data_IF_380269623719
#
_entry.id   IF_380269623719
#
_cell.length_a   1.000
_cell.length_b   1.000
_cell.length_c   1.000
_cell.angle_alpha   90.00
_cell.angle_beta   90.00
_cell.angle_gamma   90.00
#
_symmetry.space_group_name_H-M   'P 1'
#
loop_
_entity.id
_entity.type
_entity.pdbx_description
1 polymer ?
#
# COMPACT_ATOMS: atom_id res chain seq x y z
N UNK A 1 12.14 14.54 13.00
CA UNK A 1 11.94 13.40 12.24
C UNK A 1 11.16 13.75 10.70
N UNK A 2 11.90 13.79 9.80
CA UNK A 2 11.61 14.04 8.70
C UNK A 2 11.63 12.76 7.88
N UNK A 3 9.79 12.28 7.74
CA UNK A 3 9.32 11.69 6.98
C UNK A 3 9.80 11.24 5.28
N UNK A 4 10.63 12.31 5.02
CA UNK A 4 11.05 12.63 3.67
C UNK A 4 11.80 11.21 3.02
N UNK A 5 11.35 10.51 2.55
CA UNK A 5 12.66 9.32 2.34
C UNK A 5 12.39 8.57 0.91
N UNK A 6 13.19 7.90 0.66
CA UNK A 6 12.60 7.41 -0.68
C UNK A 6 12.90 5.85 -0.52
N UNK A 7 11.72 5.38 -0.15
CA UNK A 7 11.88 3.89 -0.22
C UNK A 7 10.62 3.46 -1.23
N UNK A 8 11.57 2.27 -1.54
CA UNK A 8 10.75 1.65 -2.85
C UNK A 8 9.37 1.04 -2.46
N UNK A 9 9.92 0.31 -1.28
CA UNK A 9 8.98 -1.17 -0.80
C UNK A 9 8.05 -0.66 0.92
N UNK A 10 7.10 -1.01 0.88
CA UNK A 10 6.48 -0.34 2.22
C UNK A 10 5.32 -1.68 1.81
N UNK A 11 5.28 -2.38 3.49
CA UNK A 11 4.30 -3.40 3.44
C UNK A 11 3.76 -2.65 4.76
N UNK A 12 2.46 -2.74 4.31
CA UNK A 12 1.48 -2.38 5.92
C UNK A 12 0.27 -3.82 5.95
N UNK A 13 0.66 -3.85 7.54
CA UNK A 13 -0.23 -5.08 7.77
C UNK A 13 -1.47 -4.67 9.08
N UNK A 14 -2.05 -4.80 8.80
CA UNK A 14 -3.97 -4.30 9.17
C UNK A 14 -4.44 -5.58 9.73
N UNK A 15 -4.73 -5.79 11.16
CA UNK A 15 -5.89 -6.35 11.72
C UNK A 15 -6.85 -6.13 11.11
N UNK A 16 -7.34 -5.29 10.54
CA UNK A 16 -8.53 -5.06 10.18
C UNK A 16 -8.62 -6.26 8.51
N UNK A 17 -7.88 -5.81 8.14
CA UNK A 17 -8.18 -5.42 6.29
C UNK A 17 -6.88 -6.18 5.72
N UNK A 18 -6.10 -7.11 6.35
CA UNK A 18 -5.21 -7.56 5.98
C UNK A 18 -4.03 -7.06 5.73
N UNK A 19 -2.82 -7.30 4.54
CA UNK A 19 -1.83 -7.06 4.17
C UNK A 19 -1.75 -6.55 3.00
N UNK A 20 -1.08 -5.09 2.50
CA UNK A 20 -0.58 -4.80 1.54
C UNK A 20 1.19 -4.90 1.48
N UNK A 21 1.65 -5.20 0.21
CA UNK A 21 2.78 -4.59 -0.32
C UNK A 21 2.71 -3.95 -1.95
N UNK A 22 3.55 -3.06 -1.38
CA UNK A 22 3.51 -2.05 -2.72
C UNK A 22 4.76 -1.32 -2.80
N UNK A 23 5.25 -1.32 -4.04
CA UNK A 23 5.78 -0.92 -4.48
C UNK A 23 5.96 0.18 -5.33
N UNK A 24 6.93 1.42 -5.28
CA UNK A 24 6.61 2.86 -5.62
C UNK A 24 7.95 3.41 -6.41
N UNK A 25 7.45 3.56 -7.89
CA UNK A 25 8.96 4.52 -8.51
C UNK A 25 8.95 5.92 -7.24
N UNK A 26 10.33 5.91 -7.34
CA UNK A 26 10.83 6.84 -6.09
C UNK A 26 11.90 7.82 -7.02
N UNK A 27 11.75 7.88 -8.52
CA UNK A 27 12.71 9.08 -9.20
C UNK A 27 11.90 9.78 -10.53
N UNK A 28 12.01 10.75 -9.76
CA UNK A 28 10.72 12.40 -10.06
C UNK A 28 9.57 11.81 -10.01
N UNK A 29 8.80 13.02 -10.41
CA UNK A 29 7.03 13.12 -10.04
C UNK A 29 6.32 11.66 -10.81
N UNK A 30 7.15 10.80 -11.02
CA UNK A 30 6.29 9.50 -11.02
C UNK A 30 5.74 9.18 -10.45
N UNK A 31 4.62 8.94 -10.49
CA UNK A 31 2.91 8.55 -9.65
C UNK A 31 2.79 6.87 -10.22
N UNK A 32 3.76 6.41 -10.41
CA UNK A 32 3.74 4.88 -11.07
C UNK A 32 3.54 4.11 -9.71
N UNK A 33 3.02 2.94 -9.73
CA UNK A 33 3.36 1.93 -8.29
C UNK A 33 2.60 0.63 -8.69
N UNK A 34 2.90 -0.71 -7.84
CA UNK A 34 2.43 -2.04 -8.27
C UNK A 34 2.06 -2.39 -6.45
N UNK A 35 0.81 -2.72 -6.46
CA UNK A 35 0.88 -3.90 -4.96
C UNK A 35 -0.10 -4.96 -4.86
N UNK A 36 0.39 -5.60 -4.03
CA UNK A 36 -0.40 -6.68 -3.75
C UNK A 36 -1.01 -6.90 -2.26
N UNK A 37 -2.23 -6.96 -2.31
CA UNK A 37 -3.09 -6.87 -1.26
C UNK A 37 -4.09 -8.10 -0.95
N UNK A 38 -4.16 -8.98 0.57
CA UNK A 38 -4.60 -10.15 0.45
C UNK A 38 -5.08 -9.62 1.81
N UNK A 39 -6.19 -10.71 2.16
CA UNK A 39 -6.72 -11.17 3.36
C UNK A 39 -7.64 -12.52 3.48
N UNK A 40 -7.05 -13.61 4.13
CA UNK A 40 -7.55 -14.89 3.78
C UNK A 40 -6.97 -14.98 2.71
N UNK A 41 -8.39 -16.07 1.82
CA UNK A 41 -8.24 -15.96 0.29
C UNK A 41 -8.29 -14.93 -0.11
N UNK A 42 -8.85 -14.11 -0.31
CA UNK A 42 -9.18 -12.52 -0.69
C UNK A 42 -7.62 -12.18 -1.24
N UNK A 43 -7.95 -11.74 -2.56
CA UNK A 43 -6.79 -11.15 -2.75
C UNK A 43 -6.84 -9.90 -3.83
N UNK A 44 -6.08 -8.61 -4.07
CA UNK A 44 -6.36 -7.43 -4.93
C UNK A 44 -4.76 -7.11 -5.68
N UNK A 45 -4.45 -7.13 -6.54
CA UNK A 45 -3.22 -6.45 -7.35
C UNK A 45 -3.90 -5.38 -7.93
N UNK A 46 -3.22 -4.02 -8.01
CA UNK A 46 -3.19 -3.25 -8.37
C UNK A 46 -1.85 -2.59 -9.24
N UNK A 47 -1.63 -2.13 -10.66
CA UNK A 47 -0.96 -1.34 -11.04
C UNK A 47 -1.13 0.12 -11.69
N UNK A 48 -0.53 0.70 -11.37
CA UNK A 48 -0.63 2.26 -11.97
C UNK A 48 0.72 2.66 -12.17
N UNK A 49 0.37 3.11 -13.72
CA UNK A 49 1.02 3.44 -14.65
C UNK A 49 0.66 5.19 -14.79
N UNK A 50 2.25 6.17 -15.55
CA UNK A 50 2.16 7.03 -16.03
C UNK A 50 0.48 7.51 -16.57
N UNK A 51 0.19 6.51 -17.35
CA UNK A 51 -1.31 6.96 -18.28
C UNK A 51 -2.73 5.79 -17.84
N UNK A 52 -2.09 5.08 -16.95
CA UNK A 52 -3.39 3.68 -16.34
C UNK A 52 -3.50 3.06 -15.51
N UNK A 53 -4.34 2.75 -15.12
CA UNK A 53 -5.10 1.66 -13.68
C UNK A 53 -4.78 -0.08 -14.60
N UNK A 54 -4.48 -0.47 -13.50
CA UNK A 54 -4.50 -2.10 -14.12
C UNK A 54 -4.94 -2.56 -12.31
N UNK A 55 -6.04 -3.26 -12.63
CA UNK A 55 -6.58 -4.22 -11.50
C UNK A 55 -6.65 -5.57 -11.84
N UNK A 56 -6.16 -6.45 -10.72
CA UNK A 56 -6.59 -7.99 -10.59
C UNK A 56 -7.16 -7.98 -9.15
N UNK A 57 -8.52 -9.13 -9.40
CA UNK A 57 -9.14 -9.30 -7.93
C UNK A 57 -9.24 -10.82 -8.53
N UNK A 58 -8.96 -11.51 -6.82
CA UNK A 58 -9.81 -12.95 -6.90
C UNK A 58 -11.04 -12.75 -6.95
N UNK A 59 -11.58 -14.15 -7.09
CA UNK A 59 -13.29 -14.13 -6.93
C UNK A 59 -13.75 -13.82 -5.47
N UNK A 60 -12.84 -14.01 -4.50
CA UNK A 60 -13.19 -13.85 -3.13
C UNK A 60 -13.19 -11.87 -2.89
N UNK A 61 -11.87 -12.00 -3.48
CA UNK A 61 -12.54 -10.21 -3.26
C UNK A 61 -13.34 -9.27 -3.95
N UNK A 62 -13.90 -9.91 -5.12
CA UNK A 62 -14.69 -9.57 -6.16
C UNK A 62 -16.23 -9.55 -5.52
N UNK A 63 -15.92 -10.51 -4.74
CA UNK A 63 -17.48 -11.03 -4.15
C UNK A 63 -17.85 -9.74 -2.73
N UNK A 64 -16.76 -9.07 -2.74
CA UNK A 64 -17.15 -7.71 -1.53
C UNK A 64 -17.81 -6.86 -1.68
N UNK A 65 -17.73 -6.63 -3.40
CA UNK A 65 -18.48 -5.46 -3.97
C UNK A 65 -20.09 -5.59 -3.57
N UNK A 66 -20.62 -5.22 -3.57
CA UNK A 66 -22.01 -4.88 -3.45
C UNK A 66 -22.76 -5.06 -4.66
N UNK A 67 -22.30 -4.75 -5.96
CA UNK A 67 -22.62 -5.52 -6.87
C UNK A 67 -22.80 -6.63 -7.04
N UNK A 68 -21.71 -7.17 -6.76
CA UNK A 68 -21.12 -8.86 -7.07
C UNK A 68 -22.28 -10.05 -6.78
N UNK A 69 -23.55 -9.89 -5.69
CA UNK A 69 -24.30 -10.34 -5.93
C UNK A 69 -25.83 -10.18 -7.38
N UNK A 70 -26.08 -8.90 -7.69
CA UNK A 70 -26.60 -8.76 -8.77
C UNK A 70 -26.03 -9.36 -10.08
N UNK A 71 -24.27 -9.39 -10.26
CA UNK A 71 -23.52 -9.61 -11.50
C UNK A 71 -23.01 -10.83 -11.24
N UNK A 72 -23.49 -12.23 -10.49
CA UNK A 72 -22.46 -13.27 -10.48
C UNK A 72 -21.60 -13.74 -11.82
N UNK A 73 -22.20 -13.62 -12.83
CA UNK A 73 -21.02 -14.17 -14.27
C UNK A 73 -19.89 -12.95 -14.24
N UNK A 74 -20.43 -10.86 -13.96
CA UNK A 74 -19.20 -10.80 -14.23
C UNK A 74 -17.76 -11.26 -12.89
N UNK A 75 -18.17 -11.29 -11.64
CA UNK A 75 -17.32 -12.01 -10.91
C UNK A 75 -16.59 -13.32 -11.70
N UNK A 76 -17.26 -14.16 -12.15
CA UNK A 76 -16.55 -15.67 -12.76
C UNK A 76 -15.66 -14.83 -13.75
N UNK A 77 -16.01 -13.92 -14.62
CA UNK A 77 -15.23 -13.73 -15.88
C UNK A 77 -14.05 -12.58 -15.70
N UNK A 78 -14.34 -11.56 -14.47
CA UNK A 78 -13.40 -10.74 -14.21
C UNK A 78 -12.07 -11.75 -13.11
N UNK A 79 -12.97 -12.71 -12.34
CA UNK A 79 -11.95 -13.23 -11.36
C UNK A 79 -10.14 -13.69 -12.03
N UNK A 80 -8.88 -13.08 -11.09
CA UNK A 80 -7.71 -13.58 -11.37
C UNK A 80 -7.30 -12.90 -12.62
N UNK A 81 -7.65 -12.06 -13.34
CA UNK A 81 -7.49 -11.57 -14.60
C UNK A 81 -6.94 -9.91 -14.60
N UNK A 82 -5.94 -9.67 -15.12
CA UNK A 82 -5.77 -7.91 -15.24
C UNK A 82 -6.78 -7.33 -16.24
N UNK A 83 -7.27 -6.11 -15.05
CA UNK A 83 -8.41 -5.90 -16.40
C UNK A 83 -7.78 -3.83 -16.46
N UNK A 84 -8.11 -3.21 -17.43
CA UNK A 84 -7.55 -2.12 -17.28
C UNK A 84 -9.31 -1.11 -17.46
N UNK A 85 -8.51 -0.24 -16.04
CA UNK A 85 -9.58 0.11 -16.12
C UNK A 85 -9.93 1.62 -16.52
N UNK A 86 -10.85 2.12 -17.24
CA UNK A 86 -11.23 3.35 -17.19
C UNK A 86 -10.67 4.59 -16.98
N UNK A 87 -10.68 5.53 -17.66
CA UNK A 87 -9.72 7.03 -17.48
C UNK A 87 -10.30 7.53 -16.11
N UNK A 88 -11.91 7.76 -15.99
CA UNK A 88 -12.27 8.01 -14.02
C UNK A 88 -11.85 7.47 -13.24
N UNK A 89 -11.97 6.07 -13.51
CA UNK A 89 -11.02 5.65 -12.30
C UNK A 89 -9.65 5.51 -12.02
N UNK A 90 -9.09 5.58 -13.29
CA UNK A 90 -7.35 6.12 -13.41
C UNK A 90 -7.12 7.44 -12.55
N UNK A 91 -8.00 8.79 -12.91
CA UNK A 91 -8.12 9.96 -12.77
C UNK A 91 -8.22 10.09 -10.87
N UNK A 92 -9.42 8.89 -10.51
CA UNK A 92 -9.07 9.21 -8.42
C UNK A 92 -7.87 8.23 -8.20
N UNK A 93 -7.05 7.62 -8.77
CA UNK A 93 -6.60 6.80 -8.16
C UNK A 93 -4.98 7.04 -8.53
N UNK A 94 -4.71 7.66 -9.51
CA UNK A 94 -3.51 7.95 -9.95
C UNK A 94 -2.21 8.63 -8.42
N UNK A 95 -2.74 9.42 -7.87
CA UNK A 95 -2.23 10.23 -6.91
C UNK A 95 -1.95 9.29 -5.69
N UNK A 96 -1.99 8.12 -5.80
CA UNK A 96 -2.26 7.11 -4.20
C UNK A 96 -0.40 6.41 -4.15
N UNK A 97 -0.09 7.24 -5.42
CA UNK A 97 1.68 6.32 -5.68
C UNK A 97 2.25 7.41 -4.75
N UNK A 98 1.33 8.46 -5.08
CA UNK A 98 2.53 9.68 -5.12
C UNK A 98 3.46 9.82 -3.38
N UNK A 99 4.40 10.36 -3.41
CA UNK A 99 5.27 10.00 -2.29
C UNK A 99 4.90 10.90 -1.49
N UNK A 100 3.76 12.26 -1.69
CA UNK A 100 3.29 13.26 -0.98
C UNK A 100 2.02 12.58 0.01
N UNK A 101 1.05 11.93 -1.44
CA UNK A 101 0.01 11.30 -0.44
C UNK A 101 0.20 10.02 0.16
N UNK A 102 1.33 9.48 -0.14
CA UNK A 102 1.85 8.29 1.22
C UNK A 102 2.22 8.54 2.23
N UNK A 103 3.05 9.69 2.01
CA UNK A 103 3.48 9.98 3.37
C UNK A 103 2.32 11.21 4.33
N UNK A 104 1.71 11.85 3.47
CA UNK A 104 0.00 12.49 4.43
C UNK A 104 -1.06 11.77 5.00
N UNK A 105 -0.75 10.50 3.85
CA UNK A 105 -1.27 9.36 4.66
C UNK A 105 -0.70 8.55 5.92
N UNK A 106 0.56 8.39 5.64
CA UNK A 106 1.11 8.01 7.42
C UNK A 106 0.94 9.14 8.29
N UNK A 107 0.87 10.23 8.34
CA UNK A 107 1.25 11.21 8.89
C UNK A 107 -0.49 11.35 9.76
N UNK A 108 -1.50 11.23 8.83
CA UNK A 108 -2.83 11.27 9.66
C UNK A 108 -2.78 10.17 10.33
N UNK A 109 -1.89 9.38 10.37
CA UNK A 109 -2.83 7.86 11.81
C UNK A 109 -1.08 8.08 12.82
N UNK A 110 -0.50 9.27 12.61
CA UNK A 110 0.86 9.26 13.62
C UNK A 110 0.14 10.51 14.34
N UNK A 111 1.13 10.48 15.74
CA UNK A 111 1.06 11.67 16.49
C UNK A 111 1.94 12.59 16.61
N UNK A 112 1.20 14.19 15.74
CA UNK A 112 2.62 14.95 15.62
C UNK A 112 3.37 14.89 16.64
N UNK A 113 4.69 15.50 15.73
CA UNK A 113 6.08 15.73 16.42
C UNK A 113 6.13 16.62 17.79
N UNK A 114 5.12 17.58 17.75
CA UNK A 114 5.13 18.45 18.57
C UNK A 114 4.46 17.55 20.14
N UNK A 115 3.40 16.88 20.07
CA UNK A 115 3.06 15.72 20.60
C UNK A 115 4.17 14.90 21.33
N UNK A 116 4.95 14.20 20.96
CA UNK A 116 5.53 13.23 20.39
C UNK A 116 6.87 13.81 21.56
N UNK A 117 7.63 15.28 21.19
CA UNK A 117 8.49 15.67 22.25
C UNK A 117 8.38 16.21 23.32
N UNK A 118 7.21 15.97 23.91
CA UNK A 118 6.42 16.40 25.35
C UNK A 118 6.30 15.19 26.11
N UNK A 119 6.66 13.80 25.15
CA UNK A 119 6.20 12.31 25.65
C UNK A 119 7.57 11.74 26.02
N UNK A 120 7.53 11.20 27.36
CA UNK A 120 8.68 10.28 27.44
C UNK A 120 8.86 9.20 26.56
N UNK A 121 10.25 9.18 25.78
CA UNK A 121 10.19 7.67 25.53
C UNK A 121 11.07 6.52 25.99
N UNK A 122 11.09 5.63 25.17
CA UNK A 122 12.60 4.63 25.88
C UNK A 122 12.94 3.76 24.81
N UNK A 123 14.37 3.81 24.59
CA UNK A 123 15.25 3.19 23.09
C UNK A 123 15.61 2.03 23.68
N UNK A 124 15.90 0.89 22.59
CA UNK A 124 15.93 -0.56 22.66
C UNK A 124 16.85 -0.63 21.70
N UNK A 125 17.88 -1.37 21.74
CA UNK A 125 18.52 -1.95 20.42
C UNK A 125 17.34 -2.85 19.76
N UNK A 126 17.29 -3.07 18.18
CA UNK A 126 16.00 -3.80 18.22
C UNK A 126 16.69 -4.48 16.22
N UNK A 127 16.39 -4.96 15.60
CA UNK A 127 16.32 -5.86 14.10
C UNK A 127 14.96 -5.83 12.83
N UNK A 128 15.23 -5.04 12.43
CA UNK A 128 13.85 -4.90 11.45
C UNK A 128 14.49 -5.24 10.20
N UNK A 129 13.80 -5.99 9.69
CA UNK A 129 14.59 -7.12 8.23
C UNK A 129 16.00 -7.39 8.15
N UNK A 130 16.08 -7.91 9.63
CA UNK A 130 17.98 -8.58 9.47
C UNK A 130 19.09 -6.89 9.45
N UNK A 131 18.16 -5.87 9.44
CA UNK A 131 18.80 -4.69 9.88
C UNK A 131 18.65 -4.20 11.14
N UNK A 132 20.07 -4.05 11.49
CA UNK A 132 20.51 -3.00 12.98
C UNK A 132 19.80 -2.16 13.13
N UNK A 133 19.12 -1.61 14.45
CA UNK A 133 17.62 -0.50 14.54
C UNK A 133 17.96 -0.24 15.51
N UNK A 134 17.34 1.12 16.34
CA UNK A 134 17.08 1.89 17.42
C UNK A 134 15.13 1.52 17.43
N UNK A 135 14.74 0.51 18.04
CA UNK A 135 13.52 0.98 18.60
C UNK A 135 13.29 1.99 19.59
N UNK A 136 12.26 2.91 19.17
CA UNK A 136 11.86 4.14 19.86
C UNK A 136 10.57 4.08 20.38
N UNK A 137 10.08 3.80 21.95
CA UNK A 137 8.40 3.47 22.04
C UNK A 137 8.24 4.95 22.95
N UNK A 138 7.00 5.32 22.31
CA UNK A 138 6.51 6.58 22.82
C UNK A 138 4.80 6.69 23.63
N UNK A 139 5.06 6.59 24.76
CA UNK A 139 3.43 5.99 25.44
C UNK A 139 2.48 7.41 25.13
N UNK A 140 1.35 6.24 24.24
CA UNK A 140 0.41 8.05 23.59
C UNK A 140 -0.65 7.36 24.17
N UNK A 141 -1.61 8.73 24.49
CA UNK A 141 -3.22 8.73 24.72
C UNK A 141 -4.12 7.21 23.85
N UNK A 142 -3.78 7.20 22.70
CA UNK A 142 -3.70 6.77 21.64
C UNK A 142 -3.28 5.51 21.74
N UNK A 143 -2.54 4.75 22.60
CA UNK A 143 -2.10 3.47 22.92
C UNK A 143 -0.16 4.21 22.27
N UNK A 144 0.50 3.05 22.32
CA UNK A 144 2.01 3.31 22.24
C UNK A 144 2.25 3.01 20.75
N UNK A 145 3.51 4.18 20.54
CA UNK A 145 3.77 4.56 19.02
C UNK A 145 5.11 3.69 19.34
N UNK A 146 5.36 2.51 18.35
CA UNK A 146 7.05 2.71 18.22
C UNK A 146 7.51 2.79 16.78
N UNK A 147 8.74 3.49 17.13
CA UNK A 147 10.10 3.81 15.55
C UNK A 147 10.69 3.02 16.06
N UNK A 148 10.84 2.51 14.34
CA UNK A 148 12.48 1.71 14.51
C UNK A 148 13.35 2.03 13.50
N UNK A 149 14.50 2.48 13.64
CA UNK A 149 15.38 3.28 12.80
C UNK A 149 16.34 2.88 12.75
N UNK A 150 16.94 3.53 11.68
CA UNK A 150 18.01 2.38 11.38
C UNK A 150 19.20 2.72 11.80
N UNK A 151 20.36 2.27 12.50
CA UNK A 151 21.61 2.50 13.11
C UNK A 151 22.44 2.91 12.75
N UNK A 152 22.52 2.38 11.12
CA UNK A 152 23.65 2.27 10.22
C UNK A 152 23.59 3.26 8.76
N UNK A 153 24.16 3.67 8.46
CA UNK A 153 24.37 4.63 7.25
C UNK A 153 22.94 6.29 8.01
N UNK A 154 22.14 5.99 6.77
CA UNK A 154 21.04 7.25 6.64
C UNK A 154 20.31 6.62 7.85
N UNK A 155 19.33 7.88 8.53
CA UNK A 155 18.21 7.13 9.68
C UNK A 155 17.24 6.77 9.33
N UNK A 156 16.73 5.63 8.31
CA UNK A 156 16.02 5.35 7.56
C UNK A 156 14.60 4.76 8.51
N UNK A 157 13.63 5.06 8.54
CA UNK A 157 12.19 4.82 9.25
C UNK A 157 12.21 3.15 8.80
N UNK A 158 12.52 2.43 9.32
CA UNK A 158 12.35 0.68 8.76
C UNK A 158 10.82 0.33 9.36
N UNK A 159 10.30 0.59 10.22
CA UNK A 159 9.06 -0.09 10.77
C UNK A 159 8.41 1.26 11.73
N UNK A 160 7.20 1.34 11.60
CA UNK A 160 6.67 2.42 12.69
C UNK A 160 5.10 1.01 13.20
N UNK A 161 4.90 0.89 14.22
CA UNK A 161 3.63 0.39 15.15
C UNK A 161 2.44 1.21 15.61
N UNK A 162 1.80 0.89 15.81
CA UNK A 162 0.34 1.29 16.74
C UNK A 162 -0.59 0.67 16.34
N UNK A 163 -0.82 -0.16 17.85
CA UNK A 163 -1.62 -1.20 17.38
C UNK A 163 -3.17 -0.55 17.68
N UNK A 164 -3.29 0.49 18.53
CA UNK A 164 -4.74 1.12 18.86
C UNK A 164 -4.81 1.31 17.26
N UNK A 165 -4.45 1.96 16.59
CA UNK A 165 -4.48 2.57 15.43
C UNK A 165 -4.49 1.89 14.05
N UNK A 166 -4.71 0.47 14.79
CA UNK A 166 -4.48 -0.52 13.28
C UNK A 166 -3.37 -0.06 11.88
N UNK A 167 -2.46 0.06 12.80
CA UNK A 167 -1.33 0.58 12.22
C UNK A 167 0.14 -0.09 12.52
N UNK A 168 0.59 -0.92 11.46
CA UNK A 168 1.94 -1.89 11.32
C UNK A 168 2.18 -1.41 10.15
N UNK A 169 3.86 -0.71 9.67
CA UNK A 169 3.90 -0.43 8.38
C UNK A 169 5.35 -0.31 8.23
N UNK A 170 6.09 -1.72 7.77
CA UNK A 170 7.41 -1.37 7.41
C UNK A 170 7.85 -1.29 5.78
N UNK A 171 9.25 -0.53 5.90
CA UNK A 171 9.53 0.41 4.43
C UNK A 171 11.33 0.05 4.54
N UNK A 172 11.19 -0.29 3.28
CA UNK A 172 12.66 -1.21 2.87
C UNK A 172 12.80 -0.70 1.21
N UNK A 173 13.93 -1.46 0.91
CA UNK A 173 14.52 -1.23 -0.87
C UNK A 173 14.55 0.27 -1.14
N UNK A 174 15.10 1.17 0.04
CA UNK A 174 15.63 2.66 -0.33
C UNK A 174 16.86 2.78 -1.38
N UNK A 175 16.05 3.96 -2.11
CA UNK A 175 16.94 4.85 -2.82
C UNK A 175 17.29 3.14 -4.36
N UNK A 176 16.52 2.69 -4.40
CA UNK A 176 16.62 1.36 -5.26
C UNK A 176 15.70 1.97 -6.36
N UNK A 177 15.99 2.20 -7.79
CA UNK A 177 15.36 2.39 -9.06
C UNK A 177 14.11 1.43 -9.21
N UNK A 178 12.78 1.69 -9.82
CA UNK A 178 12.17 0.98 -10.11
C UNK A 178 11.14 1.40 -11.30
N UNK A 179 10.54 0.46 -12.03
CA UNK A 179 10.05 0.88 -12.95
C UNK A 179 8.80 0.00 -12.65
N UNK A 180 7.49 0.34 -13.09
CA UNK A 180 6.33 -0.47 -13.94
C UNK A 180 5.99 -0.58 -15.32
N UNK A 181 5.45 -1.33 -15.48
CA UNK A 181 4.63 -1.55 -17.17
C UNK A 181 3.22 -2.20 -17.08
N UNK A 182 2.58 -1.99 -17.78
CA UNK A 182 1.17 -2.81 -18.37
C UNK A 182 1.44 -4.14 -17.75
N UNK A 183 0.31 -4.83 -16.96
CA UNK A 183 0.64 -6.39 -17.37
C UNK A 183 0.36 -6.80 -18.05
N UNK A 184 0.65 -7.85 -19.18
CA UNK A 184 0.81 -8.49 -20.38
C UNK A 184 -0.60 -9.12 -20.20
N UNK A 185 -1.25 -8.88 -21.47
CA UNK A 185 -2.94 -9.79 -21.43
C UNK A 185 -4.03 -9.17 -20.79
N UNK A 186 -3.67 -7.65 -20.34
CA UNK A 186 -4.54 -7.03 -19.64
C UNK A 186 -5.68 -6.65 -20.85
N UNK A 187 -7.08 -7.10 -20.44
CA UNK A 187 -8.10 -6.70 -21.35
C UNK A 187 -8.94 -4.82 -20.56
N UNK A 188 -9.52 -4.60 -21.23
CA UNK A 188 -10.22 -3.37 -21.05
C UNK A 188 -11.63 -3.86 -20.16
N UNK A 189 -12.01 -2.47 -19.58
CA UNK A 189 -13.66 -2.89 -19.08
C UNK A 189 -14.30 -3.42 -20.25
N UNK A 190 -14.32 -2.60 -21.36
CA UNK A 190 -15.20 -3.18 -22.58
C UNK A 190 -15.70 -4.35 -23.18
N UNK A 191 -14.17 -4.50 -23.46
CA UNK A 191 -13.34 -6.08 -23.78
C UNK A 191 -14.39 -7.42 -22.63
N UNK A 192 -13.87 -7.14 -21.56
CA UNK A 192 -14.71 -8.00 -20.24
C UNK A 192 -16.20 -7.63 -20.32
N UNK A 193 -16.56 -6.28 -20.45
CA UNK A 193 -18.43 -6.27 -20.44
C UNK A 193 -18.97 -7.33 -21.31
N UNK A 194 -18.16 -7.15 -22.87
CA UNK A 194 -18.75 -8.32 -23.99
C UNK A 194 -18.49 -9.67 -23.37
N UNK A 195 -17.40 -9.80 -22.93
CA UNK A 195 -17.14 -11.66 -22.22
C UNK A 195 -18.37 -11.69 -21.38
N UNK A 196 -18.80 -10.59 -20.82
CA UNK A 196 -19.74 -11.30 -19.66
C UNK A 196 -21.49 -11.60 -20.21
N UNK A 197 -21.32 -10.28 -21.33
CA UNK A 197 -22.93 -10.29 -21.87
C UNK A 197 -22.73 -11.53 -22.42
N UNK A 198 -21.75 -12.31 -23.13
CA UNK A 198 -21.77 -13.69 -24.27
C UNK A 198 -21.83 -14.50 -22.64
N UNK A 199 -21.33 -14.28 -21.63
CA UNK A 199 -21.23 -15.60 -20.90
C UNK A 199 -23.04 -15.42 -19.60
N UNK A 200 -23.69 -15.01 -20.19
CA UNK A 200 -25.14 -14.51 -19.48
C UNK A 200 -26.13 -15.55 -20.28
#
# INVERSE_FOLDING_TARGET
MTLDQDYLRSTRRKRTEGTTVMHSAMSGDTKACKAHAWKGAATLDWVITPSALYTRGSKEALQVAPEAKKYPTRVKVLADRWVKRNADVYEVMRDMCAPKTRRDWLEKRLPSLGQLKKTSSTQRPATVQGRPATRITYKWEGGAVEFHIATEGKPFLLRVTNPAMDLDESFSDFGKPFRVAAPPGAATEEEMAEEVLAAQ
#
